data_IF_696933153310
#
_entry.id   IF_696933153310
#
_cell.length_a   1.000
_cell.length_b   1.000
_cell.length_c   1.000
_cell.angle_alpha   90.00
_cell.angle_beta   90.00
_cell.angle_gamma   90.00
#
_symmetry.space_group_name_H-M   'P 1'
#
loop_
_entity.id
_entity.type
_entity.pdbx_description
1 polymer ?
#
# COMPACT_ATOMS: atom_id res chain seq x y z
N UNK A 1 -5.32 -0.86 -25.94
CA UNK A 1 -4.76 -1.00 -24.76
C UNK A 1 -4.68 0.43 -24.08
N UNK A 2 -5.16 0.12 -22.24
CA UNK A 2 -5.02 1.41 -21.54
C UNK A 2 -4.17 1.78 -20.26
N UNK A 3 -3.69 2.50 -20.30
CA UNK A 3 -2.33 2.88 -18.53
C UNK A 3 -3.43 2.88 -17.48
N UNK A 4 -2.73 2.91 -16.49
CA UNK A 4 -3.37 2.66 -14.94
C UNK A 4 -4.55 4.07 -14.56
N UNK A 5 -3.89 5.48 -15.69
CA UNK A 5 -4.91 6.62 -14.81
C UNK A 5 -6.52 6.23 -16.40
N UNK A 6 -5.94 6.34 -17.68
CA UNK A 6 -6.64 6.02 -18.47
C UNK A 6 -7.75 4.64 -17.95
N UNK A 7 -7.48 3.60 -16.99
CA UNK A 7 -8.35 2.48 -16.92
C UNK A 7 -9.63 3.57 -15.35
N UNK A 8 -8.27 3.57 -14.82
CA UNK A 8 -9.29 4.52 -13.58
C UNK A 8 -10.27 5.57 -13.78
N UNK A 9 -10.03 6.27 -14.83
CA UNK A 9 -11.03 7.67 -15.33
C UNK A 9 -11.57 7.24 -15.88
N UNK A 10 -11.79 5.78 -16.82
CA UNK A 10 -13.42 5.31 -17.17
C UNK A 10 -13.89 4.42 -16.48
N UNK A 11 -13.31 3.79 -15.32
CA UNK A 11 -14.26 3.29 -14.59
C UNK A 11 -14.90 4.75 -13.66
N UNK A 12 -14.18 5.66 -13.21
CA UNK A 12 -14.84 6.61 -12.69
C UNK A 12 -16.19 7.53 -13.75
N UNK A 13 -15.85 7.24 -14.85
CA UNK A 13 -17.12 7.79 -15.73
C UNK A 13 -17.89 7.14 -15.84
N UNK A 14 -17.90 5.58 -16.10
CA UNK A 14 -18.82 4.39 -15.84
C UNK A 14 -19.49 4.90 -14.14
N UNK A 15 -19.01 4.89 -12.97
CA UNK A 15 -19.74 4.93 -11.50
C UNK A 15 -20.13 6.36 -11.84
N UNK A 16 -19.70 7.54 -12.16
CA UNK A 16 -20.66 8.86 -11.88
C UNK A 16 -21.21 9.23 -13.22
N UNK A 17 -20.74 8.71 -14.52
CA UNK A 17 -21.46 9.54 -15.26
C UNK A 17 -22.19 8.11 -15.89
N UNK A 18 -22.40 7.15 -15.74
CA UNK A 18 -23.24 5.89 -16.43
C UNK A 18 -23.34 5.72 -17.84
N UNK A 19 -21.75 5.80 -17.96
CA UNK A 19 -21.50 6.08 -19.59
C UNK A 19 -20.13 5.00 -19.45
N UNK A 20 -19.84 3.97 -20.74
CA UNK A 20 -18.84 3.29 -21.18
C UNK A 20 -17.92 4.22 -21.98
N UNK A 21 -16.56 3.77 -22.07
CA UNK A 21 -15.55 4.63 -22.76
C UNK A 21 -15.78 5.21 -23.95
N UNK A 22 -16.59 4.27 -24.38
CA UNK A 22 -17.15 4.51 -26.13
C UNK A 22 -18.05 5.40 -25.84
N UNK A 23 -18.84 6.03 -24.84
CA UNK A 23 -19.93 7.01 -24.89
C UNK A 23 -21.25 6.19 -24.54
N UNK A 24 -21.34 5.16 -24.98
CA UNK A 24 -23.11 4.64 -24.69
C UNK A 24 -23.20 4.57 -23.27
N UNK A 25 -24.70 4.89 -23.03
CA UNK A 25 -24.81 4.75 -21.52
C UNK A 25 -25.10 3.18 -21.49
N UNK A 26 -24.41 2.75 -20.04
CA UNK A 26 -24.30 1.47 -19.12
C UNK A 26 -25.91 1.29 -19.10
N UNK A 27 -26.38 -0.16 -18.82
CA UNK A 27 -28.00 -0.63 -18.53
C UNK A 27 -27.65 -1.08 -17.23
N UNK A 28 -27.26 -1.05 -16.33
CA UNK A 28 -26.85 -1.06 -14.69
C UNK A 28 -25.91 -0.02 -14.28
N UNK A 29 -26.08 0.52 -12.84
CA UNK A 29 -25.41 1.35 -12.36
C UNK A 29 -24.19 0.50 -11.87
N UNK A 30 -23.30 1.29 -11.82
CA UNK A 30 -21.66 0.46 -11.86
C UNK A 30 -21.04 1.11 -10.73
N UNK A 31 -21.20 0.79 -9.22
CA UNK A 31 -21.06 1.55 -8.18
C UNK A 31 -19.25 0.79 -7.24
N UNK A 32 -18.54 1.69 -8.20
CA UNK A 32 -16.79 1.18 -8.45
C UNK A 32 -16.83 2.06 -7.05
N UNK A 33 -15.84 1.08 -5.95
CA UNK A 33 -14.89 2.09 -4.71
C UNK A 33 -13.58 1.34 -5.56
N UNK A 34 -12.61 2.42 -6.12
CA UNK A 34 -11.49 2.42 -6.90
C UNK A 34 -10.61 2.15 -5.93
N UNK A 35 -9.28 1.61 -6.29
CA UNK A 35 -8.10 1.17 -5.98
C UNK A 35 -7.07 1.43 -7.14
N UNK A 36 -6.36 2.24 -6.77
CA UNK A 36 -4.97 2.25 -7.52
C UNK A 36 -3.76 1.92 -6.37
N UNK A 37 -2.57 1.69 -6.98
CA UNK A 37 -1.27 1.72 -6.39
C UNK A 37 -0.32 2.51 -6.62
N UNK A 38 0.41 2.34 -5.56
CA UNK A 38 1.52 3.59 -5.14
C UNK A 38 3.29 3.28 -4.60
N UNK A 39 3.94 3.45 -5.90
CA UNK A 39 4.99 2.58 -5.14
C UNK A 39 5.67 4.11 -4.65
N UNK A 40 6.17 4.33 -3.03
CA UNK A 40 6.80 5.44 -2.57
C UNK A 40 8.07 5.44 -2.83
N UNK A 41 8.81 4.57 -3.31
CA UNK A 41 10.17 4.92 -3.43
C UNK A 41 10.54 4.48 -4.84
N UNK A 42 9.81 4.78 -5.74
CA UNK A 42 10.08 4.66 -7.12
C UNK A 42 10.55 5.65 -7.36
N UNK A 43 11.99 5.25 -8.40
CA UNK A 43 12.36 6.50 -9.10
C UNK A 43 11.63 6.90 -10.22
N UNK A 44 11.98 8.53 -10.61
CA UNK A 44 12.73 9.41 -10.01
C UNK A 44 11.33 10.02 -8.80
N UNK A 45 12.38 10.61 -7.34
CA UNK A 45 12.04 10.80 -6.11
C UNK A 45 11.04 11.89 -6.70
N UNK A 46 11.12 12.83 -7.17
CA UNK A 46 10.43 14.10 -7.63
C UNK A 46 9.07 13.72 -8.09
N UNK A 47 9.09 12.64 -9.05
CA UNK A 47 7.81 12.26 -9.67
C UNK A 47 6.51 11.36 -8.68
N UNK A 48 6.96 10.63 -7.86
CA UNK A 48 6.40 10.00 -7.02
C UNK A 48 5.27 10.67 -6.72
N UNK A 49 5.35 11.64 -5.71
CA UNK A 49 4.13 12.14 -4.87
C UNK A 49 3.12 12.69 -6.38
N UNK A 50 3.79 13.64 -8.16
CA UNK A 50 2.93 13.74 -9.19
C UNK A 50 2.06 12.60 -9.31
N UNK A 51 2.88 11.45 -9.33
CA UNK A 51 2.20 9.87 -9.82
C UNK A 51 0.91 9.34 -9.25
N UNK A 52 1.04 9.49 -7.95
CA UNK A 52 0.11 9.56 -6.95
C UNK A 52 -0.89 10.67 -6.91
N UNK A 53 -0.90 12.08 -7.07
CA UNK A 53 -1.56 12.94 -7.41
C UNK A 53 -2.29 12.90 -8.74
N UNK A 54 -2.24 12.02 -10.16
CA UNK A 54 -2.37 12.05 -11.26
C UNK A 54 -3.56 10.69 -10.82
N UNK A 55 -3.13 9.76 -10.52
CA UNK A 55 -3.93 8.43 -10.01
C UNK A 55 -5.51 9.17 -8.79
N UNK A 56 -5.01 9.69 -8.10
CA UNK A 56 -6.02 10.39 -7.30
C UNK A 56 -7.00 11.47 -8.22
N UNK A 57 -6.95 12.01 -8.98
CA UNK A 57 -7.25 13.18 -10.01
C UNK A 57 -8.19 12.05 -10.90
N UNK A 58 -7.65 11.44 -11.66
CA UNK A 58 -8.54 10.32 -12.01
C UNK A 58 -9.15 9.59 -11.69
N UNK A 59 -9.60 9.48 -10.32
CA UNK A 59 -10.56 8.86 -9.43
C UNK A 59 -10.27 7.57 -8.57
N UNK A 60 -9.14 8.20 -7.99
CA UNK A 60 -8.94 6.51 -6.85
C UNK A 60 -9.38 7.02 -5.78
N UNK A 61 -10.22 6.48 -5.13
CA UNK A 61 -10.58 6.57 -3.79
C UNK A 61 -9.97 6.05 -2.95
N UNK A 62 -9.00 5.16 -3.09
CA UNK A 62 -7.79 5.04 -1.69
C UNK A 62 -6.61 4.43 -2.82
N UNK A 63 -5.68 3.94 -2.30
CA UNK A 63 -4.49 3.78 -2.64
C UNK A 63 -3.75 2.77 -2.06
N UNK A 64 -3.32 1.94 -2.54
CA UNK A 64 -2.55 0.48 -1.65
C UNK A 64 -1.17 0.60 -2.30
N UNK A 65 -0.20 1.04 -1.19
CA UNK A 65 1.22 1.10 -1.43
C UNK A 65 1.91 -0.59 -1.76
N UNK A 66 3.42 0.09 -2.78
CA UNK A 66 4.00 -1.63 -3.06
C UNK A 66 4.59 -1.54 -1.14
N UNK A 67 4.95 -2.73 -1.12
CA UNK A 67 5.57 -3.03 0.10
C UNK A 67 6.82 -2.22 0.87
N UNK A 68 6.19 -1.94 2.24
CA UNK A 68 7.51 -0.80 2.62
C UNK A 68 7.81 -1.23 4.02
N UNK A 69 8.98 -0.99 3.95
CA UNK A 69 9.73 -1.61 5.18
C UNK A 69 10.69 -0.35 6.08
N UNK A 70 10.89 0.67 5.03
CA UNK A 70 11.85 2.26 5.54
C UNK A 70 10.27 2.96 6.10
N UNK A 71 9.38 2.66 7.06
CA UNK A 71 8.91 3.62 7.80
C UNK A 71 8.91 4.74 8.24
N UNK A 72 10.61 5.32 7.90
CA UNK A 72 11.17 6.88 8.20
C UNK A 72 11.00 7.31 6.50
N UNK A 73 11.57 6.87 5.89
CA UNK A 73 11.50 7.46 4.53
C UNK A 73 9.81 7.08 4.02
N UNK A 74 9.11 6.07 4.32
CA UNK A 74 7.37 6.05 3.89
C UNK A 74 6.66 7.64 4.46
N UNK A 75 6.94 7.81 5.82
CA UNK A 75 6.68 8.91 6.49
C UNK A 75 7.09 10.43 5.96
N UNK A 76 8.12 10.05 5.75
CA UNK A 76 8.47 11.62 4.38
C UNK A 76 7.18 11.50 3.33
N UNK A 77 7.31 10.36 2.31
CA UNK A 77 6.86 10.41 1.27
C UNK A 77 5.25 10.58 1.65
N UNK A 78 5.01 10.09 2.72
CA UNK A 78 3.30 10.41 3.20
C UNK A 78 3.35 11.97 3.26
N UNK A 79 3.85 12.96 4.15
CA UNK A 79 4.13 14.11 4.50
C UNK A 79 3.95 14.99 3.15
N UNK A 80 4.45 14.55 1.97
CA UNK A 80 4.72 15.37 1.06
C UNK A 80 3.28 15.15 0.46
N UNK A 81 2.77 13.61 0.17
CA UNK A 81 1.58 13.77 0.04
C UNK A 81 0.38 14.80 0.87
N UNK A 82 0.54 14.65 2.24
CA UNK A 82 -0.09 15.55 2.72
C UNK A 82 -0.23 17.10 2.11
N UNK A 83 1.32 17.65 2.31
CA UNK A 83 1.17 18.93 1.84
C UNK A 83 0.92 19.37 0.38
N UNK A 84 0.56 18.09 -0.59
CA UNK A 84 -0.80 18.28 -1.64
C UNK A 84 -1.96 18.14 -1.58
N UNK A 85 -2.42 17.96 -0.36
CA UNK A 85 -4.00 17.79 -0.10
C UNK A 85 -4.51 16.70 -0.08
N UNK A 86 -3.20 15.54 -0.88
CA UNK A 86 -3.94 14.32 -1.14
C UNK A 86 -4.38 12.94 -0.12
N UNK A 87 -3.97 13.32 0.55
CA UNK A 87 -4.55 12.22 2.10
C UNK A 87 -5.38 12.46 2.70
N UNK A 88 -6.71 14.02 2.05
CA UNK A 88 -7.54 14.04 2.45
C UNK A 88 -8.77 13.41 1.29
N UNK A 89 -8.48 13.52 0.04
CA UNK A 89 -8.88 13.03 -1.06
C UNK A 89 -8.55 11.15 -1.46
N UNK A 90 -7.74 10.95 -0.75
CA UNK A 90 -7.81 9.21 -1.23
C UNK A 90 -7.14 8.98 0.33
N UNK A 91 -7.60 7.69 0.45
CA UNK A 91 -7.35 6.67 2.30
C UNK A 91 -5.94 6.21 1.34
N UNK A 92 -4.89 6.92 2.11
CA UNK A 92 -3.63 5.46 2.02
C UNK A 92 -3.13 4.84 2.78
N UNK A 93 -3.26 3.22 1.66
CA UNK A 93 -3.20 1.69 2.98
C UNK A 93 -1.44 1.19 3.09
N UNK A 94 -1.17 1.52 3.75
CA UNK A 94 0.72 0.82 3.58
C UNK A 94 0.62 -0.39 3.78
N UNK A 95 0.83 -0.94 2.11
CA UNK A 95 1.70 -2.19 1.87
C UNK A 95 2.64 -2.84 3.18
N UNK A 96 2.00 -3.92 3.80
CA UNK A 96 3.11 -4.58 4.61
C UNK A 96 3.09 -6.03 4.29
N UNK A 97 4.24 -6.87 3.92
CA UNK A 97 4.08 -8.10 3.55
C UNK A 97 4.73 -8.82 4.63
N UNK A 98 4.97 -9.85 5.38
CA UNK A 98 4.99 -10.50 6.66
C UNK A 98 6.45 -11.42 5.69
N UNK A 99 7.52 -10.95 6.23
CA UNK A 99 8.96 -11.72 5.72
C UNK A 99 8.92 -12.75 6.46
N UNK A 100 9.24 -14.29 5.60
CA UNK A 100 9.64 -15.41 5.91
C UNK A 100 11.43 -15.94 6.10
N UNK A 101 11.66 -15.36 5.60
CA UNK A 101 13.14 -15.42 5.80
C UNK A 101 13.78 -14.29 5.18
N UNK A 102 14.96 -14.17 5.88
CA UNK A 102 16.12 -13.16 5.49
C UNK A 102 16.32 -13.15 4.01
N UNK A 103 16.62 -14.55 3.18
CA UNK A 103 16.49 -14.46 1.67
C UNK A 103 15.29 -14.10 1.14
N UNK A 104 14.16 -14.00 1.53
CA UNK A 104 13.19 -13.19 0.69
C UNK A 104 13.39 -11.85 1.09
N UNK A 105 13.85 -11.02 2.20
CA UNK A 105 14.01 -9.59 1.90
C UNK A 105 15.02 -9.38 1.44
N UNK A 106 15.73 -10.13 1.21
CA UNK A 106 17.24 -9.75 0.04
C UNK A 106 16.68 -10.18 -1.49
N UNK A 107 15.97 -11.31 -1.55
CA UNK A 107 15.44 -10.99 -2.75
C UNK A 107 14.73 -9.98 -3.24
N UNK A 108 13.62 -9.52 -2.49
CA UNK A 108 12.77 -8.40 -2.74
C UNK A 108 13.40 -7.01 -2.53
N UNK A 109 14.34 -7.01 -2.07
CA UNK A 109 15.21 -5.74 -2.12
C UNK A 109 15.83 -5.57 -3.26
N UNK A 110 16.47 -6.59 -3.88
CA UNK A 110 17.29 -6.86 -5.07
C UNK A 110 16.47 -6.71 -6.36
N UNK A 111 14.93 -7.57 -6.48
CA UNK A 111 14.47 -8.03 -7.46
C UNK A 111 13.16 -7.39 -7.98
N UNK A 112 12.42 -6.40 -6.85
CA UNK A 112 11.07 -6.40 -7.12
C UNK A 112 11.46 -4.77 -7.29
N UNK A 113 10.80 -4.33 -7.94
CA UNK A 113 11.31 -2.28 -7.86
C UNK A 113 10.10 -1.64 -7.12
N UNK A 114 11.08 -0.90 -6.52
CA UNK A 114 10.11 0.09 -5.86
C UNK A 114 10.11 -0.73 -4.10
N UNK A 115 10.97 -1.88 -3.84
CA UNK A 115 10.52 -2.32 -2.54
C UNK A 115 12.51 -2.11 -2.31
N UNK A 116 12.03 -1.35 -1.33
CA UNK A 116 13.44 -1.23 -0.54
C UNK A 116 13.28 -1.39 0.95
N UNK A 117 14.20 -2.35 1.13
CA UNK A 117 14.50 -2.94 2.85
C UNK A 117 15.74 -2.80 3.65
N UNK A 118 15.52 -1.94 4.62
CA UNK A 118 16.93 -1.76 5.25
C UNK A 118 17.60 -2.93 5.78
N UNK A 119 19.37 -2.63 5.72
CA UNK A 119 20.25 -4.20 5.96
C UNK A 119 19.79 -3.98 7.26
N UNK A 120 19.56 -3.81 8.31
CA UNK A 120 19.51 -3.56 9.67
C UNK A 120 18.10 -4.53 9.62
N UNK A 121 17.18 -4.52 9.00
CA UNK A 121 15.97 -5.87 8.96
C UNK A 121 16.58 -7.09 8.63
N UNK A 122 17.54 -7.22 7.11
CA UNK A 122 17.77 -8.01 6.85
C UNK A 122 18.79 -9.28 7.66
N UNK A 123 19.28 -8.25 8.61
CA UNK A 123 20.24 -8.36 9.21
C UNK A 123 20.11 -8.69 10.84
N UNK A 124 18.99 -8.63 11.22
CA UNK A 124 17.60 -8.93 12.24
C UNK A 124 17.48 -10.02 11.89
N UNK A 125 16.27 -10.16 10.73
CA UNK A 125 15.70 -11.59 10.66
C UNK A 125 16.70 -12.61 10.53
N UNK A 126 18.23 -13.01 9.99
CA UNK A 126 19.06 -13.31 9.38
C UNK A 126 19.76 -13.84 10.81
N UNK A 127 19.77 -13.47 11.63
CA UNK A 127 20.63 -13.48 13.18
C UNK A 127 19.41 -14.32 13.82
N UNK A 128 18.08 -14.40 13.91
CA UNK A 128 17.02 -15.01 14.44
C UNK A 128 17.20 -16.69 14.14
N UNK A 129 17.02 -17.26 15.86
CA UNK A 129 16.93 -18.75 15.96
C UNK A 129 15.77 -19.42 14.97
N UNK A 130 14.25 -18.27 14.85
CA UNK A 130 12.93 -18.58 14.34
C UNK A 130 12.81 -17.50 13.24
N UNK A 131 13.11 -17.85 12.33
CA UNK A 131 13.03 -16.68 11.31
C UNK A 131 11.41 -15.87 10.91
N UNK A 132 10.97 -17.18 10.76
CA UNK A 132 9.46 -17.08 10.64
C UNK A 132 8.68 -16.27 11.95
N UNK A 133 9.14 -16.61 13.16
CA UNK A 133 8.21 -16.14 14.46
C UNK A 133 8.84 -14.26 14.17
N UNK A 134 10.38 -14.27 14.10
CA UNK A 134 10.81 -13.05 14.19
C UNK A 134 10.47 -12.16 12.46
N UNK A 135 9.63 -12.46 11.76
CA UNK A 135 9.28 -11.88 10.84
C UNK A 135 7.86 -11.61 11.28
N UNK A 136 7.27 -12.33 11.83
CA UNK A 136 5.99 -11.84 12.37
C UNK A 136 5.67 -10.96 13.35
N UNK A 137 7.35 -10.66 14.08
CA UNK A 137 7.30 -9.68 15.17
C UNK A 137 7.63 -8.60 14.35
N UNK A 138 8.04 -8.52 13.24
CA UNK A 138 8.69 -7.13 12.43
C UNK A 138 7.28 -6.86 11.87
N UNK A 139 6.45 -7.78 11.56
CA UNK A 139 4.95 -7.14 10.60
C UNK A 139 4.70 -6.56 11.57
N UNK A 140 4.18 -6.97 12.91
CA UNK A 140 3.46 -6.31 14.02
C UNK A 140 4.14 -5.02 14.45
N UNK A 141 5.53 -5.15 14.16
CA UNK A 141 6.52 -3.47 14.26
C UNK A 141 5.85 -2.66 13.34
N UNK A 142 5.90 -3.16 11.96
CA UNK A 142 5.59 -2.33 10.96
C UNK A 142 4.47 -1.88 10.89
N UNK A 143 3.39 -2.87 11.09
CA UNK A 143 1.85 -2.64 11.18
C UNK A 143 1.99 -1.23 12.34
N UNK A 144 2.14 -1.04 13.65
CA UNK A 144 2.22 -0.25 14.46
C UNK A 144 3.25 1.13 14.15
N UNK A 145 4.38 1.09 13.22
CA UNK A 145 4.95 1.95 13.04
C UNK A 145 3.62 2.73 11.75
N UNK A 146 3.56 2.36 11.23
CA UNK A 146 2.85 3.07 9.71
C UNK A 146 1.43 3.48 10.66
N UNK A 147 0.65 3.10 11.25
CA UNK A 147 -0.63 3.07 12.11
C UNK A 147 -0.30 4.86 13.01
N UNK A 148 0.72 5.23 13.07
CA UNK A 148 1.58 6.49 13.31
C UNK A 148 1.83 7.31 12.58
N UNK A 149 2.18 7.34 11.33
CA UNK A 149 2.59 8.12 10.03
C UNK A 149 0.76 8.72 10.13
N UNK A 150 1.00 10.09 10.16
CA UNK A 150 -0.04 10.87 9.54
C UNK A 150 -0.21 11.11 8.10
N UNK A 151 -2.15 10.91 8.20
CA UNK A 151 -2.66 10.45 6.69
C UNK A 151 -2.21 9.25 6.01
N UNK A 152 -1.77 7.98 6.91
CA UNK A 152 -2.07 6.79 6.47
C UNK A 152 -2.95 6.37 7.25
N UNK A 153 -4.27 5.79 6.32
CA UNK A 153 -5.60 5.20 7.05
C UNK A 153 -5.46 4.05 7.37
N UNK A 154 -4.50 3.01 6.91
CA UNK A 154 -4.68 1.46 7.45
C UNK A 154 -3.43 1.26 6.76
N UNK A 155 -3.54 -0.67 6.47
CA UNK A 155 -2.48 -1.13 5.95
C UNK A 155 -2.97 -2.06 5.68
N UNK A 156 -2.42 -2.50 4.23
CA UNK A 156 -2.66 -3.29 3.40
C UNK A 156 -1.78 -5.01 3.60
N UNK A 157 -2.66 -5.72 4.32
CA UNK A 157 -1.66 -7.07 4.81
C UNK A 157 -1.30 -7.54 3.84
N UNK A 158 -0.19 -8.45 3.04
CA UNK A 158 0.00 -9.69 2.15
C UNK A 158 1.36 -10.73 2.86
N UNK A 159 1.00 -11.94 3.76
CA UNK A 159 1.03 -12.94 3.58
C UNK A 159 1.23 -14.13 2.81
N UNK A 160 2.27 -14.02 2.01
CA UNK A 160 2.26 -14.94 1.01
C UNK A 160 2.46 -16.12 1.14
N UNK A 161 1.58 -17.27 0.72
CA UNK A 161 2.06 -18.89 1.34
C UNK A 161 1.87 -18.98 2.85
N UNK A 162 1.27 -17.94 3.70
CA UNK A 162 1.08 -18.03 5.36
C UNK A 162 0.06 -17.19 5.23
N UNK A 163 -0.81 -17.23 5.04
CA UNK A 163 -2.71 -16.85 5.38
C UNK A 163 -2.90 -17.20 6.94
N UNK A 164 -2.36 -18.15 7.09
CA UNK A 164 -2.91 -18.39 8.57
C UNK A 164 -2.35 -17.88 9.50
N UNK A 165 -1.12 -16.62 9.40
CA UNK A 165 -0.70 -16.13 10.33
C UNK A 165 -1.34 -14.71 10.75
N UNK A 166 -2.25 -14.20 9.68
CA UNK A 166 -2.99 -13.27 9.58
C UNK A 166 -3.84 -12.82 11.32
N UNK A 167 -4.55 -13.54 11.23
CA UNK A 167 -5.53 -13.51 12.81
C UNK A 167 -4.71 -13.25 14.50
N UNK A 168 -3.57 -13.91 14.06
CA UNK A 168 -2.36 -13.58 15.44
C UNK A 168 -1.68 -12.45 15.09
N UNK A 169 -1.45 -11.70 13.89
CA UNK A 169 -0.35 -10.73 13.99
C UNK A 169 -1.77 -9.52 13.88
N UNK A 170 -3.25 -9.40 13.50
CA UNK A 170 -4.28 -9.20 13.17
C UNK A 170 -3.76 -8.44 14.88
N UNK A 171 -4.77 -9.45 15.62
CA UNK A 171 -4.98 -9.02 16.96
C UNK A 171 -3.40 -8.58 17.49
N UNK A 172 -2.41 -9.20 17.69
CA UNK A 172 -0.91 -8.67 17.77
C UNK A 172 -0.49 -6.44 17.80
N UNK A 173 -1.10 -6.75 16.30
CA UNK A 173 -0.69 -5.30 16.59
C UNK A 173 -1.72 -4.36 16.35
N UNK A 174 -2.93 -4.98 17.04
CA UNK A 174 -4.18 -3.92 17.76
C UNK A 174 -5.38 -3.75 16.60
N UNK A 175 -4.91 -4.36 15.81
CA UNK A 175 -6.50 -3.95 14.59
C UNK A 175 -7.46 -4.27 15.23
N UNK A 176 -8.03 -5.02 16.01
CA UNK A 176 -9.14 -5.34 16.43
C UNK A 176 -9.72 -4.96 18.09
N UNK A 177 -10.97 -4.45 17.75
CA UNK A 177 -12.00 -4.20 16.68
C UNK A 177 -11.81 -3.72 15.87
N UNK A 178 -12.56 -4.47 14.78
CA UNK A 178 -12.78 -3.29 13.19
C UNK A 178 -13.71 -1.87 13.79
N UNK A 179 -13.18 -0.98 13.28
CA UNK A 179 -13.93 0.54 13.65
C UNK A 179 -15.44 0.17 12.55
N UNK A 180 -16.24 0.89 13.39
CA UNK A 180 -17.43 0.42 13.48
C UNK A 180 -17.99 1.94 12.25
N UNK A 181 -18.00 1.29 11.09
CA UNK A 181 -18.69 2.77 10.11
C UNK A 181 -20.05 2.99 10.06
#
# INVERSE_FOLDING_TARGET
DVDSMQLISIMKNMRDAGVLASGDPLTQPAPFFIGAAWTPFAPPEEFRVLRLAKKIEAGADFIQTQAVFDMKRFATAVAAAQEMGLTEKAAILAGIIVPKSARMLEYMHANVPGVEVPDALIKRLAAAKDQRQEGYQITVELIQAARKIPGVKGVHLQAIESEEVLPEIIKSAGLLPRPQV
#
